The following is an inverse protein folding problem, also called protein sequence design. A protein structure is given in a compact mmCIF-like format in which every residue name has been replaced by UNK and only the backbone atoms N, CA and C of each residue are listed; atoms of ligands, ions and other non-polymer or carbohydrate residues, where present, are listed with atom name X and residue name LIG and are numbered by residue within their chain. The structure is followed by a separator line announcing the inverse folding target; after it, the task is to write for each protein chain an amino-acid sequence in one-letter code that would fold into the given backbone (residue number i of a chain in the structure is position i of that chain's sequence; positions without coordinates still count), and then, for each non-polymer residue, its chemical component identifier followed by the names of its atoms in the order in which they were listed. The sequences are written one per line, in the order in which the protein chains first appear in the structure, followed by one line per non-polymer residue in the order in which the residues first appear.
data_IF_821042056858
#
_entry.id   IF_821042056858
#
_cell.length_a   1.000
_cell.length_b   1.000
_cell.length_c   1.000
_cell.angle_alpha   90.00
_cell.angle_beta   90.00
_cell.angle_gamma   90.00
#
_symmetry.space_group_name_H-M   'P 1'
#
loop_
_entity.id
_entity.type
_entity.pdbx_description
1 polymer ?
#
# COMPACT_ATOMS: atom_id res chain seq x y z
N UNK A 1 51.73 -2.27 5.55
CA UNK A 1 50.80 -2.73 5.01
C UNK A 1 51.71 -4.00 4.47
N UNK A 2 51.25 -5.38 4.68
CA UNK A 2 52.17 -6.52 4.13
C UNK A 2 51.59 -6.53 2.85
N UNK A 3 52.10 -6.44 1.45
CA UNK A 3 52.11 -6.74 0.21
C UNK A 3 52.44 -8.22 -0.47
N UNK A 4 52.33 -8.85 0.53
CA UNK A 4 52.24 -10.36 0.09
C UNK A 4 51.34 -11.13 0.69
N UNK A 5 50.06 -10.50 1.56
CA UNK A 5 49.23 -10.87 1.98
C UNK A 5 47.75 -11.69 0.48
N UNK A 6 47.96 -12.90 0.94
CA UNK A 6 46.71 -13.69 0.21
C UNK A 6 45.47 -13.48 0.93
N UNK A 7 44.36 -12.33 0.48
CA UNK A 7 43.80 -12.08 1.27
C UNK A 7 42.20 -12.87 0.45
N UNK A 8 41.55 -13.60 1.06
CA UNK A 8 40.13 -14.26 0.86
C UNK A 8 38.71 -13.50 1.72
N UNK A 9 37.49 -13.46 1.22
CA UNK A 9 36.47 -13.11 1.91
C UNK A 9 35.70 -14.57 1.74
N UNK A 10 34.88 -15.17 2.74
CA UNK A 10 33.36 -16.04 3.36
C UNK A 10 32.68 -15.05 2.41
N UNK A 11 31.74 -15.78 2.07
CA UNK A 11 30.20 -15.33 1.70
C UNK A 11 29.01 -16.39 2.74
N UNK A 12 28.15 -15.80 3.22
CA UNK A 12 27.45 -16.65 3.94
C UNK A 12 25.69 -15.67 3.78
N UNK A 13 24.71 -16.09 3.88
CA UNK A 13 23.70 -15.39 4.25
C UNK A 13 22.85 -15.30 5.84
N UNK A 14 23.43 -16.80 6.37
CA UNK A 14 23.03 -16.91 8.07
C UNK A 14 23.88 -17.24 8.86
N UNK A 15 23.81 -16.87 9.91
CA UNK A 15 24.64 -17.31 11.03
C UNK A 15 24.39 -18.83 11.27
N UNK A 16 24.28 -19.85 10.76
CA UNK A 16 24.42 -21.32 10.83
C UNK A 16 25.18 -22.12 10.19
N UNK A 17 25.69 -23.37 11.39
CA UNK A 17 27.03 -24.13 11.24
C UNK A 17 26.72 -24.35 9.91
N UNK A 18 25.98 -25.26 9.40
CA UNK A 18 25.88 -25.41 7.66
C UNK A 18 26.63 -24.00 6.98
N UNK A 19 26.03 -23.34 7.18
CA UNK A 19 26.06 -21.60 5.76
C UNK A 19 27.35 -21.28 6.21
N UNK A 20 27.98 -21.42 7.58
CA UNK A 20 29.63 -21.30 8.01
C UNK A 20 30.51 -22.18 7.12
N UNK A 21 30.24 -23.40 8.11
CA UNK A 21 31.03 -24.42 7.51
C UNK A 21 31.21 -24.38 5.53
N UNK A 22 30.15 -24.12 4.93
CA UNK A 22 30.17 -24.08 3.45
C UNK A 22 30.97 -22.94 3.19
N UNK A 23 31.03 -21.79 3.94
CA UNK A 23 31.27 -20.01 3.31
C UNK A 23 32.83 -20.58 3.46
N UNK A 24 33.55 -21.31 4.72
CA UNK A 24 35.10 -21.19 5.10
C UNK A 24 35.66 -22.67 4.25
N UNK A 25 34.72 -23.77 3.34
CA UNK A 25 35.36 -24.15 2.64
C UNK A 25 35.20 -23.61 1.10
N UNK A 26 34.18 -22.55 0.91
CA UNK A 26 34.27 -21.79 -0.62
C UNK A 26 34.95 -20.25 -0.29
N UNK A 27 36.01 -20.25 0.00
CA UNK A 27 36.43 -18.67 0.10
C UNK A 27 36.93 -18.18 -1.28
N UNK A 28 35.95 -17.03 -1.78
CA UNK A 28 36.16 -16.02 -2.94
C UNK A 28 36.96 -15.20 -2.50
N UNK A 29 37.70 -14.15 -3.49
CA UNK A 29 38.57 -12.84 -3.45
C UNK A 29 37.15 -11.77 -3.26
N UNK A 30 37.65 -11.04 -2.60
CA UNK A 30 36.64 -9.39 -2.46
C UNK A 30 36.41 -8.71 -3.73
N UNK A 31 35.41 -8.10 -3.85
CA UNK A 31 35.15 -7.89 -4.96
C UNK A 31 35.02 -6.57 -4.85
N UNK A 32 36.48 -5.87 -6.14
CA UNK A 32 36.89 -4.49 -5.92
C UNK A 32 35.46 -3.55 -6.32
N UNK A 33 34.90 -4.28 -7.25
CA UNK A 33 33.68 -3.10 -7.92
C UNK A 33 32.86 -2.87 -7.26
N UNK A 34 32.38 -3.41 -5.99
CA UNK A 34 31.36 -2.91 -4.70
C UNK A 34 32.06 -2.45 -4.15
N UNK A 35 32.77 -2.55 -3.69
CA UNK A 35 33.58 -1.25 -2.99
C UNK A 35 34.15 0.36 -3.61
N UNK A 36 34.27 0.00 -4.84
CA UNK A 36 34.49 1.69 -5.45
C UNK A 36 33.27 1.47 -6.08
N UNK A 37 32.01 1.38 -6.05
CA UNK A 37 30.68 1.61 -6.17
C UNK A 37 29.99 2.21 -4.35
N UNK A 38 30.50 1.71 -3.69
CA UNK A 38 30.45 2.58 -2.25
C UNK A 38 31.14 4.17 -2.28
N UNK A 39 32.45 3.50 -2.87
CA UNK A 39 33.61 5.02 -2.48
C UNK A 39 32.65 6.15 -3.26
N UNK A 40 32.43 5.40 -4.58
CA UNK A 40 31.81 6.37 -5.81
C UNK A 40 30.47 7.03 -5.39
N UNK A 41 29.56 6.20 -4.36
CA UNK A 41 28.24 7.00 -3.64
C UNK A 41 28.98 8.04 -2.63
N UNK A 42 29.75 7.64 -1.64
CA UNK A 42 30.35 8.34 -0.48
C UNK A 42 30.40 9.55 -1.10
N UNK A 43 31.08 9.57 -2.10
CA UNK A 43 31.93 10.89 -3.13
C UNK A 43 30.89 11.57 -3.50
N UNK A 44 30.16 11.05 -4.15
CA UNK A 44 28.58 11.44 -4.92
C UNK A 44 28.00 12.24 -3.55
N UNK A 45 27.32 11.66 -2.94
CA UNK A 45 26.93 12.51 -1.40
C UNK A 45 27.41 13.47 -0.61
N UNK A 46 28.79 12.88 -0.16
CA UNK A 46 29.25 14.64 -0.04
C UNK A 46 29.60 15.54 -0.70
N UNK A 47 29.89 15.62 -1.82
CA UNK A 47 30.16 16.66 -2.64
C UNK A 47 29.04 17.18 -3.32
N UNK A 48 27.86 16.80 -3.17
CA UNK A 48 26.77 17.11 -3.79
C UNK A 48 26.21 17.94 -2.55
N UNK A 49 26.16 16.98 -1.64
CA UNK A 49 25.53 17.20 -0.30
C UNK A 49 25.86 18.54 0.57
N UNK A 50 27.26 18.31 0.64
CA UNK A 50 28.09 19.73 0.82
C UNK A 50 27.64 21.28 0.39
N UNK A 51 28.11 20.70 -1.01
CA UNK A 51 28.00 21.83 -1.69
C UNK A 51 26.72 22.85 -1.44
N UNK A 52 25.88 21.88 -1.67
CA UNK A 52 24.31 22.59 -1.95
C UNK A 52 24.24 22.78 -0.43
N UNK A 53 24.65 22.20 0.55
CA UNK A 53 24.06 22.40 1.31
C UNK A 53 24.78 24.05 1.85
N UNK A 54 26.01 23.93 1.89
CA UNK A 54 26.86 25.17 2.24
C UNK A 54 26.07 26.44 1.59
N UNK A 55 26.08 26.08 0.55
CA UNK A 55 24.90 27.58 -0.50
C UNK A 55 23.95 27.97 0.05
N UNK A 56 23.01 27.12 0.29
CA UNK A 56 21.65 27.13 0.66
C UNK A 56 21.52 27.99 2.23
N UNK A 57 22.68 27.13 3.07
CA UNK A 57 22.40 28.01 4.36
C UNK A 57 22.99 28.95 4.30
N UNK A 58 24.18 29.97 3.63
CA UNK A 58 24.55 30.62 3.57
C UNK A 58 23.74 31.62 2.88
N UNK A 59 23.55 31.30 1.93
CA UNK A 59 22.42 32.53 1.05
C UNK A 59 21.02 32.52 1.95
N UNK A 60 20.49 32.11 2.48
CA UNK A 60 19.27 32.27 3.22
C UNK A 60 19.06 32.52 4.80
N UNK A 61 20.38 32.09 5.05
CA UNK A 61 20.43 32.68 6.61
C UNK A 61 20.12 34.14 6.40
N UNK A 62 20.92 34.34 5.94
CA UNK A 62 20.57 36.18 6.07
C UNK A 62 19.08 36.80 5.65
N UNK A 63 18.61 36.11 4.92
CA UNK A 63 17.25 36.46 4.25
C UNK A 63 16.08 35.69 4.59
N UNK A 64 16.04 34.84 5.27
CA UNK A 64 15.06 33.99 6.49
C UNK A 64 15.62 33.91 8.19
N UNK A 65 15.03 35.41 8.87
CA UNK A 65 15.56 35.22 10.12
C UNK A 65 14.62 34.38 11.10
N UNK A 66 13.93 33.39 10.67
CA UNK A 66 13.34 32.12 11.19
C UNK A 66 13.88 31.34 10.80
N UNK A 67 14.69 31.04 9.87
CA UNK A 67 15.42 29.74 9.32
C UNK A 67 16.80 29.41 10.92
N UNK A 68 16.18 28.75 11.89
CA UNK A 68 17.12 27.87 12.66
C UNK A 68 17.69 27.18 12.24
N UNK A 69 19.38 27.10 12.05
CA UNK A 69 19.85 25.23 12.11
C UNK A 69 20.40 26.06 10.40
N UNK A 70 20.65 24.72 9.80
CA UNK A 70 21.12 24.30 8.31
C UNK A 70 20.47 23.84 7.41
N UNK A 71 20.11 24.37 6.49
CA UNK A 71 19.38 24.09 5.33
C UNK A 71 20.33 23.60 4.52
N UNK A 72 19.52 21.49 5.47
CA UNK A 72 20.70 20.68 4.35
C UNK A 72 19.72 20.03 2.68
N UNK A 73 21.03 19.89 1.95
CA UNK A 73 20.54 19.11 0.25
C UNK A 73 21.56 17.78 0.53
N UNK A 74 20.49 16.91 -0.19
CA UNK A 74 21.13 15.99 -0.15
C UNK A 74 20.61 15.05 -1.51
N UNK A 75 21.32 14.56 -2.70
CA UNK A 75 20.81 13.93 -3.86
C UNK A 75 19.48 12.91 -3.82
N UNK A 76 19.23 11.74 -2.37
CA UNK A 76 18.51 10.89 -2.25
C UNK A 76 16.93 11.54 -1.21
N UNK A 77 17.51 13.29 -0.57
CA UNK A 77 16.70 13.40 0.52
C UNK A 77 15.50 13.81 0.12
N UNK A 78 15.97 15.11 -1.27
CA UNK A 78 15.35 16.13 -1.81
C UNK A 78 14.16 15.23 -2.62
N UNK A 79 14.20 14.33 -3.52
CA UNK A 79 13.40 13.84 -4.20
C UNK A 79 12.76 13.13 -2.99
N UNK A 80 12.90 12.22 -1.73
CA UNK A 80 12.10 11.66 -0.84
C UNK A 80 11.08 12.59 -0.24
N UNK A 81 11.35 13.55 0.41
CA UNK A 81 10.59 14.81 0.46
C UNK A 81 9.96 15.53 -0.44
N UNK A 82 10.42 15.47 -1.84
CA UNK A 82 9.54 15.93 -2.81
C UNK A 82 7.87 15.06 -2.93
N UNK A 83 8.18 13.45 -2.79
CA UNK A 83 7.17 12.42 -2.44
C UNK A 83 5.84 13.12 -1.33
N UNK A 84 6.43 13.47 -0.50
CA UNK A 84 5.31 13.74 0.94
C UNK A 84 4.84 15.49 0.54
N UNK A 85 5.76 16.13 0.11
CA UNK A 85 4.79 17.65 -0.43
C UNK A 85 4.43 17.30 -1.24
N UNK A 86 4.02 16.40 -2.31
CA UNK A 86 3.49 16.12 -3.84
C UNK A 86 2.52 15.83 -3.57
N UNK A 87 2.06 14.50 -1.88
CA UNK A 87 1.17 14.10 -1.94
C UNK A 87 0.43 15.06 -1.23
N UNK A 88 0.81 16.11 -0.20
CA UNK A 88 0.41 17.00 0.56
C UNK A 88 -0.20 18.15 -0.26
N UNK A 89 0.39 18.88 -1.48
CA UNK A 89 0.31 19.62 -2.83
C UNK A 89 -1.66 18.96 -3.51
N UNK A 90 -1.62 17.10 -3.79
CA UNK A 90 -2.84 17.26 -4.11
C UNK A 90 -3.82 17.19 -3.39
N UNK A 91 -3.89 16.64 -2.00
CA UNK A 91 -4.65 17.06 -0.97
C UNK A 91 -5.16 18.36 -0.56
N UNK A 92 -3.96 19.38 -1.17
CA UNK A 92 -4.57 20.74 -0.58
C UNK A 92 -5.44 21.63 -1.24
N UNK A 93 -4.98 21.00 -3.36
CA UNK A 93 -6.03 21.28 -3.95
C UNK A 93 -7.17 20.56 -4.59
N UNK A 94 -7.21 19.71 -3.81
CA UNK A 94 -7.99 18.68 -4.23
C UNK A 94 -9.89 19.41 -4.19
N UNK A 95 -10.25 19.65 -5.12
CA UNK A 95 -11.35 20.00 -5.48
C UNK A 95 -12.55 18.85 -5.28
N UNK A 96 -13.25 18.61 -4.18
CA UNK A 96 -14.47 18.09 -4.03
C UNK A 96 -15.33 18.44 -4.66
N UNK A 97 -15.74 17.02 -5.91
CA UNK A 97 -17.17 17.16 -6.89
C UNK A 97 -18.23 16.10 -5.76
N UNK A 98 -19.24 16.64 -6.14
CA UNK A 98 -20.65 15.81 -5.53
C UNK A 98 -20.95 14.91 -6.50
N UNK A 99 -21.15 13.64 -6.12
CA UNK A 99 -21.95 12.64 -7.18
C UNK A 99 -23.11 12.14 -6.50
N UNK A 100 -23.92 11.43 -7.10
CA UNK A 100 -24.71 10.57 -6.97
C UNK A 100 -25.16 9.35 -7.51
N UNK A 101 -25.83 8.60 -6.25
CA UNK A 101 -25.70 6.78 -6.64
C UNK A 101 -27.03 6.60 -6.39
N UNK A 102 -27.86 5.65 -7.12
CA UNK A 102 -28.97 5.43 -6.78
C UNK A 102 -28.64 3.70 -6.07
N UNK A 103 -28.89 3.52 -4.70
CA UNK A 103 -28.74 2.50 -3.49
C UNK A 103 -30.41 1.62 -3.86
N UNK A 104 -30.13 0.43 -3.71
CA UNK A 104 -31.17 -0.24 -3.94
C UNK A 104 -30.90 -1.26 -2.70
N UNK A 105 -32.22 -1.63 -1.89
CA UNK A 105 -31.94 -2.85 -0.90
C UNK A 105 -33.15 -3.51 -1.03
N UNK A 106 -32.69 -5.01 -0.79
CA UNK A 106 -34.08 -5.76 -0.69
C UNK A 106 -33.90 -6.69 0.22
N UNK A 107 -35.32 -7.46 0.70
CA UNK A 107 -35.25 -7.78 1.84
C UNK A 107 -36.08 -9.33 1.53
N UNK A 108 -35.20 -10.44 1.57
CA UNK A 108 -35.22 -11.90 1.58
C UNK A 108 -35.70 -12.51 2.37
N UNK A 109 -36.95 -13.12 2.65
CA UNK A 109 -37.21 -14.24 3.80
C UNK A 109 -36.50 -15.23 3.62
N UNK A 110 -36.24 -15.78 4.82
CA UNK A 110 -35.05 -16.98 4.89
C UNK A 110 -35.48 -17.72 6.30
N UNK A 111 -35.06 -19.03 5.80
CA UNK A 111 -35.30 -20.24 6.93
C UNK A 111 -34.80 -20.16 7.83
N UNK A 112 -35.26 -19.87 9.34
CA UNK A 112 -34.89 -20.37 10.52
C UNK A 112 -33.90 -21.76 10.76
N UNK A 113 -32.22 -21.59 11.09
CA UNK A 113 -31.31 -22.61 10.44
C UNK A 113 -31.76 -23.62 11.76
N UNK A 114 -31.89 -24.72 10.64
CA UNK A 114 -31.41 -26.30 11.62
C UNK A 114 -30.62 -26.39 10.52
N UNK A 115 -29.20 -26.52 11.15
CA UNK A 115 -27.88 -27.50 10.64
C UNK A 115 -27.58 -27.46 9.28
N UNK A 116 -28.54 -26.76 8.23
CA UNK A 116 -27.30 -26.92 6.82
C UNK A 116 -28.00 -25.65 6.19
N UNK A 117 -26.85 -24.55 6.46
CA UNK A 117 -27.31 -23.51 5.48
C UNK A 117 -27.84 -23.05 4.92
N UNK A 118 -28.18 -21.86 5.47
CA UNK A 118 -29.05 -20.60 5.16
C UNK A 118 -29.94 -20.70 3.28
N UNK A 119 -30.68 -21.29 2.57
CA UNK A 119 -30.98 -21.33 1.58
C UNK A 119 -32.46 -20.28 1.56
N UNK A 120 -32.57 -19.76 0.06
CA UNK A 120 -33.69 -18.84 0.33
C UNK A 120 -35.20 -19.52 -0.28
N UNK A 121 -36.02 -19.21 0.55
CA UNK A 121 -37.55 -20.00 0.49
C UNK A 121 -37.95 -19.23 -1.15
N UNK A 122 -38.45 -19.72 -2.14
CA UNK A 122 -39.31 -19.55 -3.16
C UNK A 122 -40.64 -19.58 -3.09
N UNK A 123 -41.19 -20.04 -2.23
CA UNK A 123 -42.43 -20.31 -2.16
C UNK A 123 -42.78 -20.55 -0.31
N UNK A 124 -43.45 -19.62 0.35
CA UNK A 124 -44.31 -19.82 1.07
C UNK A 124 -45.03 -18.63 1.98
N UNK A 125 -46.05 -18.47 2.47
CA UNK A 125 -47.17 -17.48 2.67
C UNK A 125 -46.00 -16.87 3.77
N UNK A 126 -46.17 -15.24 3.95
CA UNK A 126 -45.67 -14.38 4.87
C UNK A 126 -45.65 -14.33 6.10
N UNK A 127 -45.81 -14.89 7.11
CA UNK A 127 -45.58 -14.49 8.72
C UNK A 127 -44.21 -15.25 9.01
N UNK A 128 -43.57 -14.04 9.55
CA UNK A 128 -42.69 -13.57 10.76
C UNK A 128 -41.49 -15.08 10.60
N UNK A 129 -40.76 -14.73 9.22
CA UNK A 129 -38.98 -15.62 9.42
C UNK A 129 -38.02 -14.19 9.07
N UNK A 130 -37.06 -14.86 9.57
CA UNK A 130 -36.10 -13.73 9.55
C UNK A 130 -35.56 -13.36 8.28
N UNK A 131 -35.54 -11.71 7.56
CA UNK A 131 -35.64 -11.67 6.59
C UNK A 131 -34.05 -11.46 6.54
N UNK A 132 -33.15 -11.67 5.45
CA UNK A 132 -31.71 -11.22 5.41
C UNK A 132 -32.22 -9.49 4.09
N UNK A 133 -31.15 -8.55 4.75
CA UNK A 133 -30.96 -7.53 3.79
C UNK A 133 -29.57 -7.68 2.91
N UNK A 134 -29.92 -7.86 1.35
CA UNK A 134 -29.10 -7.31 0.17
C UNK A 134 -29.06 -6.55 0.09
N UNK A 135 -27.79 -5.68 -0.29
CA UNK A 135 -27.76 -4.26 -0.82
C UNK A 135 -26.92 -4.17 -2.19
N UNK A 136 -27.75 -3.67 -2.74
CA UNK A 136 -27.68 -3.90 -4.63
C UNK A 136 -26.62 -2.97 -5.13
N UNK A 137 -25.32 -3.37 -5.35
CA UNK A 137 -24.47 -2.26 -6.21
C UNK A 137 -25.68 -1.30 -7.58
N UNK A 138 -25.22 -0.56 -8.20
CA UNK A 138 -25.44 0.09 -9.08
C UNK A 138 -24.43 -0.27 -10.00
N UNK A 139 -25.18 -0.80 -11.40
CA UNK A 139 -24.03 -1.03 -12.63
C UNK A 139 -23.23 0.14 -13.28
N UNK A 140 -24.00 1.24 -12.36
CA UNK A 140 -23.57 2.63 -13.70
C UNK A 140 -22.48 3.19 -11.90
N UNK A 141 -21.68 2.60 -10.96
CA UNK A 141 -21.40 3.02 -9.83
C UNK A 141 -21.70 4.51 -8.96
N UNK A 142 -21.50 5.59 -9.80
CA UNK A 142 -21.65 6.98 -9.69
C UNK A 142 -22.43 7.87 -10.87
N UNK A 143 -22.71 9.19 -10.70
CA UNK A 143 -23.15 10.15 -11.54
C UNK A 143 -22.37 11.34 -10.86
N UNK A 144 -21.52 12.63 -11.78
CA UNK A 144 -21.64 13.74 -11.02
C UNK A 144 -22.83 14.52 -11.87
N UNK A 145 -23.91 14.04 -12.69
CA UNK A 145 -25.02 15.11 -12.82
C UNK A 145 -26.76 14.81 -11.70
N UNK A 146 -26.75 15.53 -11.11
CA UNK A 146 -27.83 15.58 -10.31
C UNK A 146 -29.40 15.22 -11.17
N UNK A 147 -29.66 16.05 -12.59
CA UNK A 147 -30.71 15.93 -13.07
C UNK A 147 -30.66 14.43 -13.71
N UNK A 148 -29.73 13.97 -14.15
CA UNK A 148 -29.24 12.93 -14.57
C UNK A 148 -29.64 11.65 -13.70
N UNK A 149 -29.33 11.53 -13.07
CA UNK A 149 -29.45 10.60 -11.72
C UNK A 149 -30.90 10.49 -10.93
N UNK A 150 -31.84 12.17 -10.72
CA UNK A 150 -32.84 12.17 -10.78
C UNK A 150 -33.57 11.51 -11.30
N UNK A 151 -33.36 11.48 -13.07
CA UNK A 151 -34.41 11.65 -14.34
C UNK A 151 -34.10 9.06 -13.91
N UNK A 152 -33.46 8.87 -13.37
CA UNK A 152 -32.50 7.75 -13.65
C UNK A 152 -33.66 7.10 -12.31
N UNK A 153 -33.63 7.44 -11.18
CA UNK A 153 -34.12 7.23 -9.69
C UNK A 153 -35.58 7.52 -10.40
N UNK A 154 -36.08 8.16 -10.59
CA UNK A 154 -37.61 8.57 -11.14
C UNK A 154 -38.23 7.13 -11.76
N UNK A 155 -37.53 7.03 -12.65
CA UNK A 155 -37.86 5.74 -13.63
C UNK A 155 -37.94 4.45 -12.74
N UNK A 156 -36.54 4.39 -12.13
CA UNK A 156 -36.79 3.10 -10.91
C UNK A 156 -37.56 2.77 -10.06
N UNK A 157 -38.15 3.91 -9.48
CA UNK A 157 -39.59 4.16 -8.54
C UNK A 157 -40.67 3.94 -9.37
N UNK A 158 -41.04 4.11 -10.57
CA UNK A 158 -42.31 4.05 -10.99
C UNK A 158 -42.06 2.57 -11.55
N UNK A 159 -40.97 1.81 -12.13
CA UNK A 159 -40.87 0.55 -11.98
C UNK A 159 -41.37 -0.25 -10.88
N UNK A 160 -40.86 -0.20 -9.94
CA UNK A 160 -40.54 -0.43 -8.60
C UNK A 160 -42.44 -0.28 -8.63
N UNK A 161 -42.87 0.84 -8.46
CA UNK A 161 -44.60 0.87 -7.85
C UNK A 161 -45.71 -0.07 -9.29
N UNK A 162 -45.32 -0.24 -10.11
CA UNK A 162 -46.07 -0.60 -11.61
C UNK A 162 -45.78 -2.44 -11.06
N UNK A 163 -44.75 -2.76 -11.49
CA UNK A 163 -44.01 -4.32 -11.39
C UNK A 163 -43.91 -4.57 -10.15
N UNK A 164 -43.69 -4.19 -8.78
CA UNK A 164 -43.76 -4.60 -7.44
C UNK A 164 -42.33 -5.46 -7.39
N UNK A 165 -41.37 -5.10 -8.01
CA UNK A 165 -40.05 -5.46 -7.95
C UNK A 165 -38.85 -5.35 -9.18
N UNK A 166 -37.70 -5.89 -8.90
CA UNK A 166 -36.82 -6.36 -9.87
C UNK A 166 -37.00 -7.52 -10.77
N UNK A 167 -36.16 -7.85 -11.74
CA UNK A 167 -35.96 -9.20 -12.13
C UNK A 167 -34.65 -9.25 -12.37
N UNK A 168 -34.41 -10.73 -11.83
CA UNK A 168 -32.96 -11.24 -11.95
C UNK A 168 -33.23 -11.97 -13.30
N UNK A 169 -31.84 -10.81 -14.02
CA UNK A 169 -31.67 -11.42 -15.14
C UNK A 169 -30.10 -12.21 -15.29
N UNK A 170 -29.21 -12.37 -14.23
CA UNK A 170 -28.54 -13.44 -14.08
C UNK A 170 -28.21 -13.63 -13.04
N UNK A 171 -27.14 -15.07 -12.90
CA UNK A 171 -26.77 -15.96 -11.79
C UNK A 171 -25.64 -16.44 -11.66
N UNK A 172 -24.62 -15.93 -11.63
CA UNK A 172 -23.44 -16.34 -11.54
C UNK A 172 -22.16 -16.81 -10.24
N UNK A 173 -21.83 -18.07 -10.84
CA UNK A 173 -20.82 -18.17 -9.45
C UNK A 173 -19.15 -18.06 -9.75
N UNK A 174 -18.49 -17.65 -8.94
CA UNK A 174 -17.55 -17.94 -10.03
C UNK A 174 -16.54 -17.97 -8.82
N UNK A 175 -15.81 -19.45 -8.28
CA UNK A 175 -15.30 -19.65 -7.46
C UNK A 175 -13.41 -18.98 -7.31
N UNK A 176 -13.48 -18.28 -6.09
CA UNK A 176 -12.64 -17.38 -5.98
C UNK A 176 -11.24 -17.53 -5.16
N UNK A 177 -10.39 -18.07 -5.10
CA UNK A 177 -8.88 -18.38 -4.24
C UNK A 177 -8.24 -16.95 -3.82
N UNK A 178 -7.44 -17.11 -2.71
CA UNK A 178 -6.83 -15.89 -2.37
C UNK A 178 -5.46 -16.72 -2.77
N UNK A 179 -4.20 -16.33 -3.12
CA UNK A 179 -3.30 -16.48 -3.30
C UNK A 179 -2.08 -15.92 -2.07
N UNK A 180 -1.11 -17.18 -1.32
CA UNK A 180 -0.70 -17.61 -0.56
C UNK A 180 0.42 -15.89 -0.75
N UNK A 181 1.01 -15.60 0.61
CA UNK A 181 2.22 -14.46 0.26
C UNK A 181 3.40 -14.73 -0.18
N UNK A 182 3.98 -14.12 -1.00
CA UNK A 182 5.80 -14.35 -1.89
C UNK A 182 6.35 -14.39 -0.38
N UNK A 183 7.22 -14.86 -0.91
CA UNK A 183 8.51 -14.97 0.22
C UNK A 183 9.17 -13.47 0.70
N UNK A 184 9.56 -13.53 1.33
CA UNK A 184 9.51 -11.84 2.02
C UNK A 184 10.46 -11.52 2.07
N UNK A 185 10.38 -10.20 1.00
CA UNK A 185 11.73 -9.14 0.92
C UNK A 185 11.69 -7.97 1.70
N UNK A 186 12.77 -7.53 1.82
CA UNK A 186 12.97 -5.97 2.67
C UNK A 186 12.25 -5.13 2.25
N UNK A 187 11.76 -4.84 1.51
CA UNK A 187 10.98 -3.82 0.99
C UNK A 187 9.49 -4.54 1.46
N UNK A 188 8.76 -5.37 1.84
CA UNK A 188 7.59 -5.82 2.37
C UNK A 188 7.92 -5.82 3.47
N UNK A 189 8.92 -6.45 4.25
CA UNK A 189 9.24 -6.87 5.52
C UNK A 189 8.67 -5.17 6.06
N UNK A 190 9.56 -4.40 5.39
CA UNK A 190 9.47 -2.72 5.99
C UNK A 190 8.13 -2.29 6.06
N UNK A 191 7.58 -2.03 5.05
CA UNK A 191 6.30 -1.68 4.64
C UNK A 191 5.17 -2.48 5.72
N UNK A 192 5.31 -3.92 6.09
CA UNK A 192 4.15 -4.79 6.64
C UNK A 192 4.68 -4.56 8.29
N UNK A 193 5.97 -3.80 8.95
CA UNK A 193 6.23 -3.66 10.08
C UNK A 193 5.48 -2.57 10.42
N UNK A 194 5.32 -1.15 9.34
CA UNK A 194 5.01 0.17 9.90
C UNK A 194 3.27 -0.23 9.64
N UNK A 195 2.67 -0.92 8.58
CA UNK A 195 1.54 -1.03 8.47
C UNK A 195 1.05 -1.75 9.63
N UNK A 196 1.58 -2.92 10.21
CA UNK A 196 1.13 -3.75 10.98
C UNK A 196 1.27 -4.01 12.40
N UNK A 197 2.65 -3.87 12.42
CA UNK A 197 3.27 -3.32 13.65
C UNK A 197 3.61 -2.18 14.86
N UNK A 198 3.49 -1.33 13.38
CA UNK A 198 3.78 -0.08 14.21
C UNK A 198 5.30 0.12 14.38
N UNK A 199 6.25 -0.29 13.65
CA UNK A 199 7.62 -0.30 14.10
C UNK A 199 8.26 0.49 12.58
N UNK A 200 8.68 1.47 13.07
CA UNK A 200 9.57 2.17 11.95
C UNK A 200 10.24 1.44 11.02
N UNK A 201 10.53 1.95 9.73
CA UNK A 201 11.57 0.96 9.03
C UNK A 201 13.25 0.81 9.53
N UNK A 202 13.53 2.32 10.03
CA UNK A 202 14.87 2.07 10.91
C UNK A 202 14.51 1.19 11.95
N UNK A 203 13.98 1.28 12.63
CA UNK A 203 14.00 0.30 13.84
C UNK A 203 13.63 -0.80 13.57
N UNK A 204 12.57 -1.17 12.75
CA UNK A 204 12.85 -3.01 12.21
C UNK A 204 13.54 -3.31 11.33
N UNK A 205 14.72 -2.51 10.88
CA UNK A 205 15.89 -3.23 10.39
C UNK A 205 17.20 -3.52 10.52
N UNK A 206 17.02 -2.44 11.85
CA UNK A 206 18.20 -2.82 13.31
C UNK A 206 17.63 -4.24 14.02
N UNK A 207 16.45 -4.59 14.21
CA UNK A 207 16.09 -5.70 15.41
C UNK A 207 16.27 -6.62 14.33
N UNK A 208 16.11 -6.65 13.06
CA UNK A 208 16.07 -7.67 12.15
C UNK A 208 17.65 -7.94 11.86
N UNK A 209 18.13 -7.04 11.90
CA UNK A 209 19.83 -7.23 12.01
C UNK A 209 20.46 -7.90 13.36
N UNK A 210 19.82 -7.63 14.46
CA UNK A 210 20.11 -8.35 15.54
C UNK A 210 19.87 -9.65 16.04
N UNK A 211 18.91 -10.11 15.23
CA UNK A 211 18.32 -11.44 15.27
C UNK A 211 18.93 -12.59 13.98
#
# INVERSE_FOLDING_TARGET
ANPRLDVYRANFSALTHADLTRACLNLARPNPHLAAAVDARQEIDLRIGASFTRYLTLRYKRKLPLLEGILSYGPCQFPTLGFVVQRWLRQRNFIREPFWTISCTICVPVRAAGDDAARPLIKSDPEDGPTVEVKLHWGRNRLFDHLVTTILYDRCLQHVREFGGGIVTQVSHNPKSRWRPLPLSTVEFAKLASSKLRIDSRQAMRIAEEL
#
